data_IF_838348089150
#
_entry.id   IF_838348089150
#
_cell.length_a   1.000
_cell.length_b   1.000
_cell.length_c   1.000
_cell.angle_alpha   90.00
_cell.angle_beta   90.00
_cell.angle_gamma   90.00
#
_symmetry.space_group_name_H-M   'P 1'
#
loop_
_entity.id
_entity.type
_entity.pdbx_description
1 polymer ?
#
# COMPACT_ATOMS: atom_id res chain seq x y z
N UNK A 1 11.42 46.94 -1.17
CA UNK A 1 10.65 45.57 -1.42
C UNK A 1 10.21 45.64 -2.64
N UNK A 2 11.30 44.34 -2.95
CA UNK A 2 10.94 43.85 -4.12
C UNK A 2 9.51 43.15 -4.16
N UNK A 3 8.51 43.32 -5.49
CA UNK A 3 7.71 42.36 -5.40
C UNK A 3 7.79 41.41 -6.28
N UNK A 4 8.55 40.43 -5.89
CA UNK A 4 8.37 38.68 -6.99
C UNK A 4 7.31 38.29 -7.50
N UNK A 5 7.61 37.96 -8.68
CA UNK A 5 6.45 37.43 -9.31
C UNK A 5 6.13 35.73 -9.07
N UNK A 6 5.07 35.52 -8.89
CA UNK A 6 4.76 34.45 -8.56
C UNK A 6 4.00 33.18 -9.42
N UNK A 7 4.42 31.75 -9.65
CA UNK A 7 4.43 31.19 -10.39
C UNK A 7 3.47 29.75 -10.19
N UNK A 8 2.37 28.94 -10.70
CA UNK A 8 2.02 27.49 -10.59
C UNK A 8 2.68 26.72 -11.39
N UNK A 9 3.29 25.54 -11.14
CA UNK A 9 3.28 24.32 -11.80
C UNK A 9 2.78 23.37 -11.53
N UNK A 10 1.81 22.57 -12.58
CA UNK A 10 1.29 21.54 -12.21
C UNK A 10 2.21 20.10 -13.31
N UNK A 11 2.61 19.17 -12.28
CA UNK A 11 3.02 18.12 -13.22
C UNK A 11 2.66 16.70 -12.89
N UNK A 12 2.17 15.73 -13.90
CA UNK A 12 1.31 14.70 -13.82
C UNK A 12 2.61 13.69 -14.67
N UNK A 13 2.64 12.45 -13.88
CA UNK A 13 2.94 11.44 -14.51
C UNK A 13 2.64 10.46 -14.62
N UNK A 14 1.71 10.00 -15.72
CA UNK A 14 0.86 8.79 -16.24
C UNK A 14 1.82 7.76 -16.49
N UNK A 15 1.94 6.43 -16.63
CA UNK A 15 2.26 5.80 -17.61
C UNK A 15 1.38 4.41 -18.27
N UNK A 16 2.24 3.08 -18.62
CA UNK A 16 1.35 2.78 -19.58
C UNK A 16 0.41 1.45 -18.46
N UNK A 17 0.94 1.50 -17.50
CA UNK A 17 0.03 0.89 -16.37
C UNK A 17 -1.41 1.59 -15.86
N UNK A 18 -1.33 2.62 -15.74
CA UNK A 18 -2.17 3.96 -15.60
C UNK A 18 -3.40 3.77 -16.65
N UNK A 19 -2.97 3.86 -17.93
CA UNK A 19 -3.76 4.45 -19.01
C UNK A 19 -3.51 3.69 -20.25
N UNK A 20 -3.80 2.85 -21.20
CA UNK A 20 -3.60 2.44 -22.40
C UNK A 20 -3.72 3.72 -23.54
N UNK A 21 -4.76 4.90 -22.97
CA UNK A 21 -4.36 6.35 -24.21
C UNK A 21 -3.88 7.45 -22.97
N UNK A 22 -2.72 7.44 -22.53
CA UNK A 22 -1.71 7.84 -21.67
C UNK A 22 -1.75 9.40 -22.02
N UNK A 23 -2.17 9.81 -23.25
CA UNK A 23 -1.61 11.44 -23.97
C UNK A 23 -3.20 12.28 -23.33
N UNK A 24 -4.04 10.98 -23.61
CA UNK A 24 -5.57 11.88 -23.74
C UNK A 24 -5.96 12.07 -22.03
N UNK A 25 -5.27 10.99 -21.23
CA UNK A 25 -5.67 11.13 -19.88
C UNK A 25 -4.81 12.21 -18.97
N UNK A 26 -3.32 12.25 -19.64
CA UNK A 26 -2.42 13.52 -19.58
C UNK A 26 -3.18 14.90 -19.36
N UNK A 27 -3.56 14.99 -20.64
CA UNK A 27 -4.69 16.59 -21.09
C UNK A 27 -5.29 16.77 -20.49
N UNK A 28 -6.85 15.47 -19.89
CA UNK A 28 -7.72 15.34 -19.25
C UNK A 28 -7.30 15.88 -17.87
N UNK A 29 -6.48 15.35 -17.11
CA UNK A 29 -5.44 15.79 -15.94
C UNK A 29 -4.79 16.94 -15.55
N UNK A 30 -4.43 17.49 -16.66
CA UNK A 30 -3.79 19.21 -16.59
C UNK A 30 -5.04 20.05 -16.83
N UNK A 31 -5.69 20.01 -17.53
CA UNK A 31 -6.90 20.66 -17.81
C UNK A 31 -7.93 20.85 -16.92
N UNK A 32 -7.81 19.75 -16.10
CA UNK A 32 -8.83 19.52 -14.40
C UNK A 32 -7.86 20.64 -13.70
N UNK A 33 -6.59 20.28 -13.76
CA UNK A 33 -5.64 21.10 -12.38
C UNK A 33 -5.85 22.08 -12.25
N UNK A 34 -5.71 22.48 -14.12
CA UNK A 34 -5.44 24.30 -14.22
C UNK A 34 -7.20 24.75 -13.62
N UNK A 35 -8.05 23.86 -14.11
CA UNK A 35 -9.63 24.85 -14.24
C UNK A 35 -9.91 24.39 -12.46
N UNK A 36 -9.30 23.59 -11.66
CA UNK A 36 -9.25 23.85 -10.23
C UNK A 36 -8.49 24.68 -9.77
N UNK A 37 -7.55 25.06 -9.97
CA UNK A 37 -6.28 26.04 -9.54
C UNK A 37 -5.74 25.36 -8.23
N UNK A 38 -4.32 25.40 -7.79
CA UNK A 38 -3.39 25.70 -7.03
C UNK A 38 -4.32 25.16 -5.32
N UNK A 39 -4.95 25.95 -5.18
CA UNK A 39 -5.61 26.49 -3.57
C UNK A 39 -6.96 25.02 -3.89
N UNK A 40 -7.47 24.50 -4.82
CA UNK A 40 -8.55 23.72 -4.12
C UNK A 40 -7.52 22.04 -4.46
N UNK A 41 -6.84 21.70 -5.32
CA UNK A 41 -5.71 20.75 -5.71
C UNK A 41 -5.20 20.48 -3.98
N UNK A 42 -4.36 21.58 -3.38
CA UNK A 42 -4.06 21.84 -1.98
C UNK A 42 -5.33 21.52 -1.03
N UNK A 43 -6.36 21.71 -1.02
CA UNK A 43 -7.49 21.37 -0.54
C UNK A 43 -8.20 20.12 -0.24
N UNK A 44 -7.80 19.01 -1.40
CA UNK A 44 -8.45 17.93 -1.36
C UNK A 44 -7.24 17.15 -1.07
N UNK A 45 -5.91 17.51 -1.34
CA UNK A 45 -4.65 16.83 -0.56
C UNK A 45 -4.72 16.90 0.60
N UNK A 46 -5.16 18.01 1.81
CA UNK A 46 -5.51 18.04 2.92
C UNK A 46 -6.17 17.26 3.41
N UNK A 47 -7.75 17.19 2.98
CA UNK A 47 -8.55 16.56 3.17
C UNK A 47 -8.09 14.85 3.21
N UNK A 48 -7.73 14.68 2.34
CA UNK A 48 -7.20 13.01 2.49
C UNK A 48 -6.00 12.53 3.89
N UNK A 49 -5.21 13.52 3.81
CA UNK A 49 -4.02 13.19 5.27
C UNK A 49 -5.28 13.58 6.20
N UNK A 50 -6.08 14.47 6.67
CA UNK A 50 -7.18 14.82 7.56
C UNK A 50 -7.88 13.41 7.90
N UNK A 51 -7.99 12.80 6.92
CA UNK A 51 -9.15 11.58 6.86
C UNK A 51 -8.08 10.55 7.57
N UNK A 52 -6.90 10.24 6.92
CA UNK A 52 -6.03 9.55 7.42
C UNK A 52 -5.80 9.21 8.69
N UNK A 53 -5.44 10.78 9.26
CA UNK A 53 -4.88 10.89 10.68
C UNK A 53 -5.74 11.04 11.53
N UNK A 54 -7.27 11.46 11.14
CA UNK A 54 -8.27 11.38 11.97
C UNK A 54 -8.44 10.12 12.73
N UNK A 55 -8.08 9.06 12.37
CA UNK A 55 -8.34 7.57 13.10
C UNK A 55 -7.81 7.10 13.84
N UNK A 56 -6.69 8.08 14.50
CA UNK A 56 -5.88 8.15 15.66
C UNK A 56 -5.54 8.87 16.23
N UNK A 57 -5.14 8.98 17.30
CA UNK A 57 -4.85 10.62 17.96
C UNK A 57 -4.06 9.73 19.21
N UNK A 58 -2.59 10.11 19.07
CA UNK A 58 -1.78 9.34 20.05
C UNK A 58 -0.61 10.81 20.53
N UNK A 59 -1.12 10.65 21.75
CA UNK A 59 -0.35 11.58 22.50
C UNK A 59 1.13 11.49 22.65
N UNK A 60 2.32 11.12 22.69
CA UNK A 60 3.66 11.00 22.99
C UNK A 60 4.20 11.76 24.20
N UNK A 61 4.71 11.15 25.06
CA UNK A 61 5.71 12.01 26.31
C UNK A 61 6.98 12.86 25.72
N UNK A 62 7.16 13.72 24.51
CA UNK A 62 8.25 14.58 24.40
C UNK A 62 8.00 14.52 23.18
N UNK A 63 8.24 15.99 22.19
CA UNK A 63 8.57 16.22 21.05
C UNK A 63 8.92 15.05 20.20
N UNK A 64 10.51 14.47 20.26
CA UNK A 64 10.76 13.97 19.58
C UNK A 64 10.24 12.27 19.18
N UNK A 65 9.65 12.05 20.27
CA UNK A 65 8.72 10.53 20.17
C UNK A 65 7.31 11.06 19.36
N UNK A 66 6.66 11.87 19.71
CA UNK A 66 5.28 12.60 18.43
C UNK A 66 6.19 12.29 17.24
N UNK A 67 7.28 13.10 16.78
CA UNK A 67 7.82 13.52 15.82
C UNK A 67 8.13 11.86 14.93
N UNK A 68 8.75 10.98 15.37
CA UNK A 68 8.77 9.54 15.30
C UNK A 68 7.90 9.14 14.48
N UNK A 69 6.92 9.11 15.70
CA UNK A 69 4.99 8.44 15.49
C UNK A 69 4.97 8.94 14.40
N UNK A 70 4.53 10.26 14.30
CA UNK A 70 4.02 10.61 12.96
C UNK A 70 4.30 10.85 12.01
N UNK A 71 5.61 10.82 11.89
CA UNK A 71 6.37 10.52 10.64
C UNK A 71 6.03 8.87 9.91
N UNK A 72 6.59 8.50 10.77
CA UNK A 72 6.22 6.76 10.86
C UNK A 72 5.09 6.44 9.89
N UNK A 73 3.91 7.02 10.44
CA UNK A 73 2.40 6.98 9.93
C UNK A 73 2.54 7.57 8.66
N UNK A 74 2.90 9.05 8.67
CA UNK A 74 3.05 9.42 7.09
C UNK A 74 3.78 8.73 5.83
N UNK A 75 4.79 8.01 6.24
CA UNK A 75 6.04 7.59 5.76
C UNK A 75 4.86 6.15 4.99
N UNK A 76 4.18 5.49 6.42
CA UNK A 76 3.35 4.38 5.30
C UNK A 76 2.47 5.05 4.69
N UNK A 77 1.73 5.46 4.99
CA UNK A 77 0.37 6.14 4.20
C UNK A 77 1.32 6.76 2.98
N UNK A 78 1.80 7.32 3.00
CA UNK A 78 2.78 7.56 1.54
C UNK A 78 3.00 6.61 0.64
N UNK A 79 3.77 5.89 1.10
CA UNK A 79 4.49 4.33 0.54
C UNK A 79 2.72 3.34 -0.22
N UNK A 80 1.28 3.23 0.62
CA UNK A 80 0.62 2.96 0.24
C UNK A 80 0.08 3.43 -1.39
N UNK A 81 -0.02 2.20 -2.31
CA UNK A 81 -0.11 2.44 -3.16
C UNK A 81 -1.99 2.65 -3.44
N UNK A 82 -2.44 2.90 -4.35
CA UNK A 82 -3.77 3.52 -4.74
C UNK A 82 -4.51 1.17 -5.05
N UNK A 83 -3.66 0.51 -5.27
CA UNK A 83 -4.18 -1.05 -6.21
C UNK A 83 -4.53 -1.78 -4.22
N UNK A 84 -3.35 -0.74 -3.15
CA UNK A 84 -3.89 -1.50 -2.02
C UNK A 84 -2.17 -1.95 -2.02
N UNK A 85 -1.31 -2.09 -3.06
CA UNK A 85 0.80 -2.84 -3.20
C UNK A 85 1.13 -1.59 -1.77
N UNK A 86 2.05 -2.29 -1.19
CA UNK A 86 2.43 -1.61 -0.18
C UNK A 86 4.00 -2.40 -0.10
N UNK A 87 5.22 -1.16 -0.94
CA UNK A 87 6.33 -1.42 -0.54
C UNK A 87 7.09 -1.35 0.10
N UNK A 88 8.60 -2.08 0.83
CA UNK A 88 8.74 -1.10 1.62
C UNK A 88 9.96 -0.48 1.51
N UNK A 89 9.51 0.38 0.94
CA UNK A 89 10.41 1.66 0.40
C UNK A 89 9.96 2.09 -0.87
N UNK A 90 10.29 3.57 -1.19
CA UNK A 90 9.42 4.06 -2.43
C UNK A 90 10.96 3.89 -3.18
N UNK A 91 12.37 4.09 -2.46
CA UNK A 91 13.03 4.52 -3.62
C UNK A 91 13.93 3.25 -4.51
N UNK A 92 14.56 3.23 -5.42
CA UNK A 92 14.72 2.61 -6.73
C UNK A 92 16.03 1.44 -5.98
N UNK A 93 16.76 2.19 -5.04
CA UNK A 93 17.86 0.91 -4.57
C UNK A 93 17.73 0.35 -3.09
N UNK A 94 16.22 0.80 -2.67
CA UNK A 94 15.98 0.52 -1.42
C UNK A 94 15.01 -1.01 -1.65
N UNK A 95 15.63 -1.84 -1.96
CA UNK A 95 15.09 -3.08 -1.49
C UNK A 95 13.90 -2.82 -3.28
N UNK A 96 14.22 -2.70 -4.01
CA UNK A 96 13.53 -2.40 -5.29
C UNK A 96 12.30 -2.17 -5.30
N UNK A 97 11.72 -1.69 -4.52
CA UNK A 97 10.63 -1.21 -4.31
C UNK A 97 9.26 -2.24 -4.09
N UNK A 98 9.88 -3.57 -3.79
CA UNK A 98 8.92 -4.84 -3.83
C UNK A 98 8.63 -4.61 -2.59
N UNK A 99 7.18 -5.30 -2.46
CA UNK A 99 6.55 -5.60 -1.34
C UNK A 99 7.27 -7.14 -0.40
N UNK A 100 7.28 -7.04 0.75
CA UNK A 100 7.52 -8.23 1.53
C UNK A 100 6.63 -8.95 2.76
N UNK A 101 6.94 -9.42 2.91
CA UNK A 101 6.47 -10.20 4.58
C UNK A 101 6.23 -8.93 5.59
N UNK A 102 7.53 -8.23 5.28
CA UNK A 102 7.27 -6.69 6.30
C UNK A 102 6.72 -5.66 6.11
N UNK A 103 5.78 -5.98 4.80
CA UNK A 103 4.35 -5.06 5.37
C UNK A 103 3.30 -5.92 6.02
N UNK A 104 3.39 -6.84 6.61
CA UNK A 104 2.41 -6.80 8.07
C UNK A 104 2.95 -6.42 9.00
N UNK A 105 3.86 -6.26 9.47
CA UNK A 105 4.36 -4.58 10.30
C UNK A 105 3.45 -3.81 10.02
N UNK A 106 3.33 -2.99 8.80
CA UNK A 106 2.59 -1.97 8.57
C UNK A 106 1.09 -2.44 8.78
N UNK A 107 0.60 -3.29 8.36
CA UNK A 107 -0.73 -3.80 8.60
C UNK A 107 -0.97 -3.47 9.75
N UNK A 108 -0.11 -4.29 10.97
CA UNK A 108 -0.35 -4.06 12.51
C UNK A 108 -0.27 -2.82 13.01
N UNK A 109 0.60 -1.65 12.33
CA UNK A 109 0.13 -0.65 12.63
C UNK A 109 -0.70 0.45 12.01
N UNK A 110 -1.37 -0.14 10.83
CA UNK A 110 -2.58 0.84 10.54
C UNK A 110 -3.59 -0.01 11.09
N UNK A 111 -3.65 -1.24 11.61
CA UNK A 111 -4.71 -1.67 12.23
C UNK A 111 -4.69 -1.05 13.56
N UNK A 112 -3.57 -1.18 14.27
CA UNK A 112 -3.35 -0.39 15.42
C UNK A 112 -3.79 1.37 15.66
N UNK A 113 -3.49 1.78 14.73
CA UNK A 113 -4.28 3.34 14.08
C UNK A 113 -5.49 3.32 13.80
N UNK A 114 -6.09 2.29 13.18
CA UNK A 114 -7.87 2.35 12.96
C UNK A 114 -7.45 2.76 11.44
N UNK A 115 -6.97 2.30 10.89
CA UNK A 115 -6.62 2.87 9.53
C UNK A 115 -7.10 1.24 8.74
N UNK A 116 -8.22 0.74 8.64
CA UNK A 116 -8.61 -0.20 8.33
C UNK A 116 -8.55 -0.41 6.91
N UNK A 117 -9.42 1.02 6.26
CA UNK A 117 -9.48 0.58 4.96
C UNK A 117 -8.01 1.01 4.13
N UNK A 118 -6.58 0.67 4.40
CA UNK A 118 -5.55 0.85 4.28
C UNK A 118 -4.96 -0.53 4.09
N UNK A 119 -5.36 -1.40 5.24
CA UNK A 119 -4.98 -2.66 5.98
C UNK A 119 -5.83 -3.91 4.63
N UNK A 120 -7.40 -3.34 4.87
CA UNK A 120 -7.67 -4.23 3.66
C UNK A 120 -7.44 -4.08 2.69
N UNK A 121 -7.10 -3.06 1.54
CA UNK A 121 -6.70 -2.69 0.24
C UNK A 121 -5.59 -3.38 0.32
N UNK A 122 -4.29 -3.54 1.17
CA UNK A 122 -3.15 -4.27 1.14
C UNK A 122 -3.16 -5.76 1.08
N UNK A 123 -4.46 -6.09 2.04
CA UNK A 123 -4.61 -7.64 2.40
C UNK A 123 -5.39 -8.36 0.87
N UNK A 124 -6.16 -7.32 0.43
CA UNK A 124 -7.27 -7.63 -0.66
C UNK A 124 -6.42 -7.59 -2.19
N UNK A 125 -5.11 -6.64 -1.98
CA UNK A 125 -3.81 -6.85 -3.09
C UNK A 125 -3.38 -7.97 -3.44
N UNK A 126 -3.22 -9.18 -2.26
CA UNK A 126 -2.50 -10.59 -2.04
C UNK A 126 -2.80 -11.53 -3.38
N UNK A 127 -4.72 -10.62 -3.84
CA UNK A 127 -5.27 -12.00 -4.64
C UNK A 127 -4.87 -11.70 -5.88
N UNK A 128 -4.02 -10.67 -6.46
CA UNK A 128 -3.76 -10.16 -8.10
C UNK A 128 -2.32 -11.60 -7.94
N UNK A 129 -2.24 -11.85 -7.15
CA UNK A 129 -0.97 -13.09 -6.53
C UNK A 129 -1.30 -14.42 -6.69
N UNK A 130 -2.73 -14.54 -6.56
CA UNK A 130 -3.16 -15.95 -6.25
C UNK A 130 -3.26 -16.66 -7.38
N UNK A 131 -3.23 -16.81 -8.41
CA UNK A 131 -2.97 -18.03 -9.41
C UNK A 131 -1.52 -18.43 -9.34
N UNK A 132 -0.20 -17.54 -9.32
CA UNK A 132 0.82 -17.70 -9.51
C UNK A 132 1.17 -18.21 -7.93
N UNK A 133 0.83 -17.67 -6.87
CA UNK A 133 0.80 -18.43 -5.46
C UNK A 133 0.63 -19.63 -5.86
N UNK A 134 -0.85 -20.30 -6.46
CA UNK A 134 -1.01 -21.85 -6.79
C UNK A 134 -0.32 -22.11 -7.15
N UNK A 135 0.69 -21.94 -8.32
CA UNK A 135 1.44 -22.59 -9.11
C UNK A 135 2.96 -22.94 -8.40
N UNK A 136 3.28 -21.88 -7.86
CA UNK A 136 4.56 -21.93 -6.86
C UNK A 136 4.01 -23.25 -5.44
N UNK A 137 2.96 -23.32 -4.86
CA UNK A 137 2.59 -24.72 -3.82
C UNK A 137 2.60 -25.98 -4.71
N UNK A 138 1.94 -25.87 -6.20
CA UNK A 138 2.31 -27.31 -6.74
C UNK A 138 3.50 -27.59 -6.97
N UNK A 139 4.23 -26.94 -7.33
CA UNK A 139 6.16 -26.88 -7.47
C UNK A 139 6.73 -27.67 -6.53
N UNK A 140 6.03 -27.33 -5.38
CA UNK A 140 6.72 -27.98 -3.90
C UNK A 140 5.93 -29.43 -3.57
N UNK A 141 5.05 -29.86 -3.97
CA UNK A 141 4.03 -30.87 -4.21
C UNK A 141 3.22 -30.66 -3.04
N UNK A 142 2.61 -29.41 -2.96
CA UNK A 142 1.71 -28.56 -1.73
C UNK A 142 0.72 -28.27 -2.83
N UNK A 143 -0.62 -28.49 -2.22
CA UNK A 143 -2.01 -27.89 -2.03
C UNK A 143 -2.05 -26.02 -1.65
N UNK A 144 -2.90 -25.63 -1.90
CA UNK A 144 -3.33 -24.28 -1.71
C UNK A 144 -2.72 -23.57 -2.46
N UNK A 145 -2.20 -22.03 -1.16
CA UNK A 145 -1.64 -20.97 -2.00
C UNK A 145 -0.07 -20.56 -1.22
N UNK A 146 0.86 -20.14 -1.97
CA UNK A 146 2.62 -20.03 -1.50
C UNK A 146 2.54 -18.91 -1.61
N UNK A 147 2.56 -17.76 -1.10
CA UNK A 147 3.12 -16.07 -1.83
C UNK A 147 4.49 -16.72 -1.26
N UNK A 148 5.10 -15.67 -2.51
CA UNK A 148 6.39 -15.48 -2.27
C UNK A 148 6.97 -14.40 -1.54
N UNK A 149 8.07 -14.70 -1.16
CA UNK A 149 9.06 -13.67 -0.19
C UNK A 149 8.70 -12.69 -0.64
N UNK A 150 8.76 -12.19 -1.94
CA UNK A 150 8.86 -10.39 -2.36
C UNK A 150 7.87 -10.61 -3.02
N UNK A 151 6.79 -9.98 -4.00
CA UNK A 151 6.26 -9.24 -5.37
C UNK A 151 6.54 -8.22 -5.55
N UNK A 152 6.53 -7.62 -6.97
CA UNK A 152 5.91 -6.41 -7.51
C UNK A 152 4.80 -5.92 -7.71
N UNK A 153 4.15 -4.91 -7.76
CA UNK A 153 2.97 -4.74 -7.69
C UNK A 153 1.73 -5.71 -8.84
N UNK A 154 2.29 -6.10 -9.74
CA UNK A 154 1.78 -6.63 -11.11
C UNK A 154 2.49 -8.22 -10.88
N UNK A 155 3.64 -8.41 -10.25
CA UNK A 155 4.56 -9.72 -10.91
C UNK A 155 4.57 -10.36 -9.87
N UNK A 156 4.42 -11.79 -9.68
CA UNK A 156 5.17 -12.59 -8.99
C UNK A 156 6.35 -12.79 -9.15
N UNK A 157 7.44 -12.86 -7.84
CA UNK A 157 8.76 -12.66 -8.03
C UNK A 157 8.67 -14.23 -7.57
N UNK A 158 9.88 -15.06 -8.37
CA UNK A 158 10.69 -16.24 -8.06
C UNK A 158 11.91 -16.25 -7.84
N UNK A 159 12.68 -15.99 -6.73
CA UNK A 159 14.21 -16.09 -6.09
C UNK A 159 14.67 -17.63 -5.72
N UNK A 160 13.61 -18.52 -5.73
CA UNK A 160 14.78 -20.10 -5.79
C UNK A 160 15.15 -20.01 -4.36
N UNK A 161 16.14 -19.48 -3.90
CA UNK A 161 16.48 -19.62 -2.87
C UNK A 161 15.97 -19.03 -1.34
N UNK A 162 15.28 -18.07 -1.64
CA UNK A 162 13.96 -17.61 -0.46
C UNK A 162 13.03 -18.55 -0.27
N UNK A 163 12.60 -19.69 -1.44
CA UNK A 163 11.71 -19.94 -1.11
C UNK A 163 11.43 -21.11 -0.37
N UNK A 164 12.54 -21.49 0.76
CA UNK A 164 12.61 -21.91 1.85
C UNK A 164 12.17 -21.36 2.62
N UNK A 165 11.70 -20.04 3.30
CA UNK A 165 11.44 -18.88 3.96
C UNK A 165 9.54 -19.20 4.32
N UNK A 166 9.67 -20.65 4.63
CA UNK A 166 7.60 -20.56 4.71
C UNK A 166 7.28 -20.19 5.25
N UNK A 167 7.90 -19.61 6.46
CA UNK A 167 7.01 -19.14 7.41
C UNK A 167 6.36 -17.76 6.90
N UNK A 168 6.98 -17.01 5.41
CA UNK A 168 5.89 -15.90 5.21
C UNK A 168 4.42 -16.22 4.62
N UNK A 169 4.03 -17.85 4.49
CA UNK A 169 2.45 -17.86 4.44
C UNK A 169 1.85 -17.15 5.61
N UNK A 170 2.41 -18.58 6.68
CA UNK A 170 1.58 -18.41 8.22
C UNK A 170 1.55 -17.10 8.58
N UNK A 171 2.48 -16.03 8.20
CA UNK A 171 2.31 -14.73 8.24
C UNK A 171 1.28 -13.83 7.77
N UNK A 172 1.19 -14.23 6.22
CA UNK A 172 0.11 -13.78 5.39
C UNK A 172 -1.42 -14.06 6.19
N UNK A 173 -1.42 -15.27 6.37
CA UNK A 173 -2.51 -15.88 7.28
C UNK A 173 -2.52 -15.38 8.39
N UNK A 174 -2.01 -15.48 9.14
CA UNK A 174 -1.70 -14.29 10.46
C UNK A 174 -2.41 -12.74 10.52
N UNK A 175 -1.75 -12.38 9.58
CA UNK A 175 -2.63 -11.12 8.89
C UNK A 175 -4.14 -11.02 8.37
N UNK A 176 -4.16 -11.87 7.76
CA UNK A 176 -5.86 -11.90 7.34
C UNK A 176 -7.15 -12.30 8.28
N UNK A 177 -6.56 -13.28 9.60
CA UNK A 177 -6.90 -13.14 10.53
C UNK A 177 -7.02 -12.34 11.35
N UNK A 178 -5.82 -11.68 11.63
CA UNK A 178 -6.01 -10.59 12.79
C UNK A 178 -7.06 -9.69 12.26
N UNK A 179 -6.54 -9.02 10.87
CA UNK A 179 -7.73 -7.94 10.52
C UNK A 179 -9.32 -8.76 10.61
N UNK A 180 -9.69 -9.51 10.49
CA UNK A 180 -10.78 -10.25 10.48
C UNK A 180 -11.17 -10.05 12.26
N UNK A 181 -10.19 -10.47 12.99
CA UNK A 181 -10.43 -10.19 14.83
C UNK A 181 -10.78 -9.04 15.02
N UNK A 182 -9.79 -7.96 14.32
CA UNK A 182 -9.92 -6.61 14.60
C UNK A 182 -11.51 -6.16 14.52
N UNK A 183 -11.55 -6.36 13.42
CA UNK A 183 -12.96 -6.02 12.36
C UNK A 183 -14.16 -6.70 12.44
N UNK A 184 -14.34 -7.94 12.67
CA UNK A 184 -15.04 -8.54 12.90
C UNK A 184 -15.82 -8.83 11.22
N UNK A 185 -15.04 -8.62 10.19
CA UNK A 185 -15.33 -8.81 9.22
C UNK A 185 -15.35 -10.10 8.53
N UNK A 186 -16.70 -10.93 9.01
CA UNK A 186 -16.69 -12.26 8.18
C UNK A 186 -16.75 -12.27 6.45
N UNK A 187 -17.45 -11.62 6.10
CA UNK A 187 -17.24 -11.67 4.70
C UNK A 187 -15.78 -11.05 4.09
N UNK A 188 -14.76 -10.73 4.15
CA UNK A 188 -13.63 -10.28 4.53
C UNK A 188 -12.64 -11.71 4.17
N UNK A 189 -13.07 -12.82 5.32
CA UNK A 189 -12.39 -14.04 5.78
C UNK A 189 -12.73 -14.76 5.03
N UNK A 190 -14.13 -14.48 4.51
CA UNK A 190 -14.55 -15.61 2.90
C UNK A 190 -13.73 -15.17 2.30
N UNK A 191 -13.68 -14.61 1.42
CA UNK A 191 -12.96 -14.07 0.23
C UNK A 191 -11.65 -14.50 0.33
N UNK A 192 -11.01 -14.17 2.07
CA UNK A 192 -9.58 -14.78 1.52
C UNK A 192 -8.88 -15.93 2.15
N UNK A 193 -10.05 -16.43 2.01
CA UNK A 193 -9.15 -17.91 2.94
C UNK A 193 -8.52 -18.59 1.99
N UNK A 194 -8.66 -18.38 0.96
CA UNK A 194 -7.71 -19.88 -0.31
C UNK A 194 -6.87 -19.32 0.03
N UNK A 195 -6.14 -17.97 0.43
CA UNK A 195 -4.82 -17.27 0.56
C UNK A 195 -4.28 -18.13 2.21
N UNK A 196 -5.33 -18.62 3.28
CA UNK A 196 -4.71 -19.02 4.47
C UNK A 196 -4.71 -20.61 4.23
N UNK A 197 -5.33 -21.17 3.35
CA UNK A 197 -5.40 -22.88 2.97
C UNK A 197 -4.44 -23.29 2.19
#
# INVERSE_FOLDING_TARGET
MHSGESFTRYLIAIDNYDSDDWKKTIEGLLARARKQGYKLVLEEHRKEWERYFSTCNVSLPGPGYQFIYDVGRYLMRANHHASGFHPVGLFPYLWQGVMFWDTGFVLEAMEGCGNFDQAQETLSHLRTYLPAAQDMARRFNAKGARLEWTVEIDKFTDYHTLTYQVHNNGWWAHQIYNFYEMTGDIRFLETHFDIME
#
